data_IF_323576089466
#
_entry.id   IF_323576089466
#
_cell.length_a   1.000
_cell.length_b   1.000
_cell.length_c   1.000
_cell.angle_alpha   90.00
_cell.angle_beta   90.00
_cell.angle_gamma   90.00
#
_symmetry.space_group_name_H-M   'P 1'
#
loop_
_entity.id
_entity.type
_entity.pdbx_description
1 polymer ?
#
# COMPACT_ATOMS: atom_id res chain seq x y z
N UNK A 1 -16.85 -9.10 12.54
CA UNK A 1 -15.52 -8.61 12.70
C UNK A 1 -15.05 -8.34 11.17
N UNK A 2 -15.11 -7.81 10.54
CA UNK A 2 -14.29 -7.19 8.97
C UNK A 2 -12.97 -8.32 8.92
N UNK A 3 -13.14 -8.99 7.71
CA UNK A 3 -12.36 -10.25 7.22
C UNK A 3 -10.64 -9.14 7.17
N UNK A 4 -10.68 -8.03 6.82
CA UNK A 4 -9.43 -7.49 7.26
C UNK A 4 -8.61 -7.21 8.03
N UNK A 5 -9.57 -7.03 9.50
CA UNK A 5 -8.97 -6.81 10.87
C UNK A 5 -8.90 -8.48 11.01
N UNK A 6 -9.31 -9.65 10.70
CA UNK A 6 -8.56 -10.40 11.40
C UNK A 6 -7.52 -10.94 10.68
N UNK A 7 -7.34 -10.56 9.09
CA UNK A 7 -6.20 -10.64 8.55
C UNK A 7 -5.01 -9.83 9.12
N UNK A 8 -5.24 -9.00 9.59
CA UNK A 8 -4.08 -7.87 10.33
C UNK A 8 -3.39 -8.96 11.81
N UNK A 9 -4.09 -9.71 12.24
CA UNK A 9 -3.64 -11.10 13.02
C UNK A 9 -3.24 -12.16 12.61
N UNK A 10 -3.38 -12.76 11.20
CA UNK A 10 -2.74 -13.46 10.64
C UNK A 10 -0.90 -13.27 10.81
N UNK A 11 -0.03 -14.64 10.68
CA UNK A 11 1.39 -14.78 10.22
C UNK A 11 1.62 -13.95 9.50
N UNK A 12 0.59 -14.81 8.07
CA UNK A 12 0.94 -14.15 6.54
C UNK A 12 0.85 -12.71 6.29
N UNK A 13 0.01 -11.29 6.68
CA UNK A 13 -0.59 -10.31 6.39
C UNK A 13 0.63 -9.40 6.94
N UNK A 14 1.74 -9.64 7.50
CA UNK A 14 3.13 -8.69 7.94
C UNK A 14 4.38 -8.61 6.66
N UNK A 15 4.28 -10.45 6.80
CA UNK A 15 5.15 -10.90 5.40
C UNK A 15 4.45 -10.32 4.03
N UNK A 16 3.44 -9.98 3.41
CA UNK A 16 2.46 -9.59 2.20
C UNK A 16 3.30 -7.97 2.41
N UNK A 17 2.94 -7.47 3.60
CA UNK A 17 3.74 -5.87 3.73
C UNK A 17 4.89 -5.70 3.71
N UNK A 18 5.68 -6.52 3.88
CA UNK A 18 7.29 -6.24 4.30
C UNK A 18 7.87 -5.56 3.06
N UNK A 19 7.77 -6.50 1.96
CA UNK A 19 8.56 -5.43 0.58
C UNK A 19 8.06 -3.79 0.60
N UNK A 20 6.84 -3.57 0.51
CA UNK A 20 6.75 -2.03 1.22
C UNK A 20 7.18 -1.43 2.25
N UNK A 21 7.60 -2.18 3.40
CA UNK A 21 8.46 -1.30 4.30
C UNK A 21 9.83 -1.40 4.14
N UNK A 22 10.47 -2.18 3.57
CA UNK A 22 12.32 -2.18 2.76
C UNK A 22 11.78 -1.52 2.12
N UNK A 23 11.11 -1.36 1.29
CA UNK A 23 11.13 0.33 0.19
C UNK A 23 10.97 1.29 0.76
N UNK A 24 10.23 1.63 1.72
CA UNK A 24 10.19 3.11 2.90
C UNK A 24 11.56 3.04 3.62
N UNK A 25 11.79 1.98 4.03
CA UNK A 25 12.92 2.35 4.99
C UNK A 25 14.33 2.68 4.35
N UNK A 26 14.48 2.03 2.66
CA UNK A 26 15.57 2.49 2.21
C UNK A 26 15.79 3.99 2.01
N UNK A 27 14.90 4.68 2.26
CA UNK A 27 15.24 5.96 2.26
C UNK A 27 15.87 6.71 3.28
N UNK A 28 17.12 7.09 3.50
CA UNK A 28 18.25 8.04 4.11
C UNK A 28 17.29 9.09 5.34
N UNK A 29 17.44 8.82 6.39
CA UNK A 29 17.09 10.00 7.30
C UNK A 29 15.47 10.05 7.71
N UNK A 30 15.30 11.33 8.44
CA UNK A 30 14.05 11.69 8.58
C UNK A 30 12.85 12.06 7.55
N UNK A 31 11.90 11.22 7.28
CA UNK A 31 10.80 10.84 6.16
C UNK A 31 9.52 11.12 6.21
N UNK A 32 8.71 12.16 5.62
CA UNK A 32 7.11 12.37 5.67
C UNK A 32 6.64 11.17 4.74
N UNK A 33 5.94 10.45 5.78
CA UNK A 33 5.10 8.95 4.70
C UNK A 33 3.84 9.38 4.63
N UNK A 34 3.11 8.96 3.62
CA UNK A 34 1.38 8.51 3.54
C UNK A 34 0.95 7.40 2.96
N UNK A 35 0.15 7.10 3.86
CA UNK A 35 -0.16 6.00 3.21
C UNK A 35 -2.41 5.90 3.10
N UNK A 36 -2.04 5.59 2.17
CA UNK A 36 -3.52 5.74 1.43
C UNK A 36 -4.04 4.41 1.55
N UNK A 37 -5.13 4.46 1.94
CA UNK A 37 -5.87 2.83 2.24
C UNK A 37 -5.86 2.20 3.13
N UNK A 38 -5.08 2.77 4.39
CA UNK A 38 -4.40 2.44 5.65
C UNK A 38 -5.34 1.36 6.29
N UNK A 39 -6.46 0.91 6.20
CA UNK A 39 -7.01 -0.01 7.08
C UNK A 39 -6.78 0.16 8.40
N UNK A 40 -6.19 -0.87 9.12
CA UNK A 40 -6.26 -1.11 10.55
C UNK A 40 -5.09 -0.83 11.21
N UNK A 41 -4.00 -0.04 10.34
CA UNK A 41 -2.68 0.52 10.60
C UNK A 41 -1.64 -0.58 10.55
N UNK A 42 -1.97 -1.32 9.94
CA UNK A 42 -0.39 -2.71 10.21
C UNK A 42 0.65 -1.88 9.75
N UNK A 43 0.60 -1.37 8.05
CA UNK A 43 1.91 -0.71 7.70
C UNK A 43 2.88 0.60 8.74
N UNK A 44 1.86 1.18 8.67
CA UNK A 44 2.23 2.47 9.77
C UNK A 44 2.97 1.83 11.24
N UNK A 45 1.69 0.71 11.85
CA UNK A 45 2.56 -0.19 12.90
C UNK A 45 4.17 -0.74 12.56
N UNK A 46 4.36 -1.43 11.14
CA UNK A 46 5.32 -2.22 11.13
C UNK A 46 6.23 -0.85 10.77
N UNK A 47 6.19 -0.01 10.03
CA UNK A 47 7.05 1.26 9.79
C UNK A 47 7.60 1.78 11.00
N UNK A 48 6.75 2.23 12.01
CA UNK A 48 7.08 2.77 13.03
C UNK A 48 8.17 2.25 14.31
N UNK A 49 7.86 0.65 14.11
CA UNK A 49 8.45 -0.43 15.02
C UNK A 49 9.84 -0.52 14.57
N UNK A 50 10.36 -0.53 13.35
CA UNK A 50 11.60 -0.80 12.88
C UNK A 50 12.47 0.84 12.82
N UNK A 51 11.99 1.78 12.28
CA UNK A 51 12.04 3.33 12.64
C UNK A 51 11.44 4.28 13.02
N UNK A 52 11.37 4.50 14.59
CA UNK A 52 10.08 5.61 15.49
C UNK A 52 10.64 7.03 15.12
N UNK A 53 11.55 7.43 14.08
CA UNK A 53 12.00 8.67 13.87
C UNK A 53 10.76 9.40 12.68
N UNK A 54 10.22 8.43 11.87
CA UNK A 54 9.22 8.44 10.52
C UNK A 54 8.18 9.41 11.42
N UNK A 55 7.77 9.94 10.37
CA UNK A 55 6.26 11.14 10.74
C UNK A 55 5.38 10.15 9.20
N UNK A 56 4.45 9.61 10.01
CA UNK A 56 3.31 9.20 9.27
C UNK A 56 1.98 9.54 9.51
N UNK A 57 1.10 10.16 8.38
CA UNK A 57 -0.18 10.25 8.14
C UNK A 57 -0.54 8.88 7.11
N UNK A 58 -1.71 8.72 7.81
CA UNK A 58 -2.39 7.38 7.59
C UNK A 58 -3.73 7.61 7.04
N UNK A 59 -4.55 7.34 5.79
CA UNK A 59 -5.83 7.42 5.99
C UNK A 59 -6.43 6.58 5.17
N UNK A 60 -8.17 6.37 5.27
CA UNK A 60 -8.78 5.64 5.07
C UNK A 60 -10.32 5.83 4.79
N UNK A 61 -10.64 5.53 3.91
CA UNK A 61 -12.43 5.98 3.33
C UNK A 61 -13.49 5.30 4.45
N UNK A 62 -13.00 4.27 5.55
CA UNK A 62 -13.60 3.73 6.03
C UNK A 62 -13.16 4.10 7.64
N UNK A 63 -14.54 5.01 8.43
CA UNK A 63 -14.38 5.11 9.66
C UNK A 63 -14.16 4.21 10.71
N UNK A 64 -14.52 2.96 10.34
CA UNK A 64 -13.93 1.87 11.17
C UNK A 64 -13.08 1.41 11.19
N UNK A 65 -12.20 1.87 10.03
CA UNK A 65 -10.70 1.29 9.82
C UNK A 65 -9.37 2.18 10.62
N UNK A 66 -10.19 3.39 10.81
CA UNK A 66 -9.64 4.35 11.39
C UNK A 66 -9.29 4.47 12.76
N UNK A 67 -10.48 4.13 13.61
CA UNK A 67 -11.15 3.77 14.43
C UNK A 67 -10.50 2.41 15.32
N UNK A 68 -10.37 1.71 14.50
CA UNK A 68 -9.70 0.50 14.88
C UNK A 68 -7.64 0.46 14.57
N UNK A 69 -7.43 1.24 14.01
CA UNK A 69 -6.05 1.48 13.26
C UNK A 69 -5.71 2.44 14.87
N UNK A 70 -6.51 3.72 15.45
CA UNK A 70 -6.46 4.26 16.61
C UNK A 70 -5.81 3.45 17.86
N UNK A 71 -7.10 2.54 17.68
CA UNK A 71 -7.17 1.51 19.14
C UNK A 71 -5.73 0.58 19.00
N UNK A 72 -5.39 0.18 17.34
CA UNK A 72 -4.11 -0.98 17.79
C UNK A 72 -2.84 -0.29 17.95
N UNK A 73 -2.79 1.15 17.60
CA UNK A 73 -1.66 1.28 17.30
C UNK A 73 -1.54 3.24 17.40
N UNK A 74 -1.73 3.19 18.79
CA UNK A 74 -1.95 4.34 20.03
C UNK A 74 -0.26 4.71 19.75
N UNK A 75 0.29 6.03 18.72
CA UNK A 75 1.88 6.39 18.59
C UNK A 75 1.54 7.74 18.03
N UNK A 76 2.34 8.70 18.63
CA UNK A 76 2.47 9.87 18.60
C UNK A 76 3.03 10.31 17.22
N UNK A 77 3.40 9.74 16.57
CA UNK A 77 4.32 9.75 15.24
C UNK A 77 3.60 9.26 14.01
N UNK A 78 2.03 9.15 14.55
CA UNK A 78 1.27 8.27 13.40
C UNK A 78 -0.24 9.14 13.22
N UNK A 79 -0.65 9.89 12.16
CA UNK A 79 -1.66 10.65 11.76
C UNK A 79 -2.91 9.81 11.06
N UNK A 80 -4.00 9.03 12.19
CA UNK A 80 -5.25 8.72 11.77
C UNK A 80 -6.36 9.03 11.11
N UNK A 81 -5.74 9.48 9.62
CA UNK A 81 -7.32 10.33 9.21
C UNK A 81 -8.62 9.78 8.44
N UNK A 82 -9.55 9.73 9.07
CA UNK A 82 -10.66 9.87 7.77
C UNK A 82 -11.09 10.61 6.40
N UNK A 83 -10.38 9.90 5.32
CA UNK A 83 -10.59 10.79 4.21
C UNK A 83 -12.05 10.70 3.06
N UNK A 84 -12.77 11.55 2.76
CA UNK A 84 -14.21 11.12 2.20
C UNK A 84 -13.62 10.92 0.96
N UNK A 85 -14.37 9.81 0.20
CA UNK A 85 -14.03 9.89 -0.86
C UNK A 85 -14.28 10.75 -2.08
N UNK A 86 -13.31 10.79 -3.19
CA UNK A 86 -13.24 11.73 -4.71
C UNK A 86 -13.54 12.94 -3.99
N UNK A 87 -12.95 13.50 -2.38
CA UNK A 87 -12.10 14.77 -2.12
C UNK A 87 -10.92 14.60 -2.31
N UNK A 88 -10.32 15.99 -3.04
CA UNK A 88 -8.83 16.39 -2.63
C UNK A 88 -8.47 15.75 -1.31
N UNK A 89 -6.91 15.62 -1.30
CA UNK A 89 -6.12 15.17 0.02
C UNK A 89 -5.72 16.78 0.91
N UNK A 90 -6.14 16.49 2.04
CA UNK A 90 -6.14 17.64 2.58
C UNK A 90 -4.64 17.99 2.99
N UNK A 91 -3.49 18.12 2.20
CA UNK A 91 -2.30 18.15 2.58
C UNK A 91 -1.53 19.04 1.38
N UNK A 92 -0.79 19.19 2.00
CA UNK A 92 0.09 20.33 0.78
C UNK A 92 0.88 20.11 -0.24
N UNK A 93 1.10 20.88 -1.26
CA UNK A 93 1.92 20.25 -2.41
C UNK A 93 3.74 19.64 -2.04
N UNK A 94 3.76 18.88 -2.23
CA UNK A 94 5.57 18.46 -2.42
C UNK A 94 5.64 18.35 -0.44
N UNK A 95 4.74 17.49 0.00
CA UNK A 95 4.60 17.01 1.42
C UNK A 95 5.50 15.98 1.74
N UNK A 96 5.41 14.59 0.83
CA UNK A 96 5.74 13.79 1.40
C UNK A 96 6.89 12.86 0.82
N UNK A 97 7.56 12.50 1.25
CA UNK A 97 8.72 11.69 0.46
C UNK A 97 8.30 10.23 -0.43
N UNK A 98 7.85 9.60 0.77
CA UNK A 98 7.22 8.23 0.37
C UNK A 98 5.63 8.35 0.59
N UNK A 99 4.76 7.63 -0.46
CA UNK A 99 3.39 7.54 -0.38
C UNK A 99 3.38 5.97 -0.65
N UNK A 100 2.43 5.93 -0.12
CA UNK A 100 2.82 4.32 0.10
C UNK A 100 0.73 3.76 -0.35
N UNK A 101 0.22 2.75 -1.14
CA UNK A 101 -1.21 2.46 -1.63
C UNK A 101 -1.33 0.37 -1.78
N UNK A 102 -1.42 0.06 -0.45
CA UNK A 102 -1.37 -1.43 -0.31
C UNK A 102 -3.04 -1.88 -0.53
N UNK A 103 -2.82 -2.50 -1.31
CA UNK A 103 -3.88 -3.45 -2.00
C UNK A 103 -5.48 -2.47 -2.35
N UNK A 104 -5.06 -1.50 -2.80
CA UNK A 104 -6.05 0.12 -3.06
C UNK A 104 -6.76 -0.17 -4.11
N UNK A 105 -5.43 0.53 -5.19
CA UNK A 105 -5.44 1.01 -6.96
C UNK A 105 -6.81 0.19 -7.82
N UNK A 106 -5.96 -1.04 -7.16
CA UNK A 106 -7.29 -2.21 -8.76
C UNK A 106 -8.49 -2.21 -7.90
N UNK A 107 -8.64 -1.68 -6.66
CA UNK A 107 -10.22 -1.55 -6.23
C UNK A 107 -11.01 -0.54 -7.31
N UNK A 108 -10.38 0.22 -7.99
CA UNK A 108 -10.95 1.83 -7.90
C UNK A 108 -11.23 1.49 -9.45
N UNK A 109 -12.02 2.27 -9.99
CA UNK A 109 -12.58 2.91 -11.37
C UNK A 109 -11.69 3.96 -11.44
N UNK A 110 -11.37 3.81 -13.17
CA UNK A 110 -9.94 4.25 -14.21
C UNK A 110 -10.68 5.74 -13.58
N UNK A 111 -11.28 6.47 -13.69
CA UNK A 111 -11.54 7.95 -13.24
C UNK A 111 -11.28 8.64 -11.62
N UNK A 112 -11.73 7.94 -11.05
CA UNK A 112 -11.07 7.50 -9.39
C UNK A 112 -9.84 7.65 -8.99
N UNK A 113 -9.28 6.79 -9.84
CA UNK A 113 -7.78 6.16 -9.65
C UNK A 113 -6.81 7.19 -10.16
N UNK A 114 -7.26 7.76 -11.57
CA UNK A 114 -6.38 9.02 -11.80
C UNK A 114 -6.28 10.22 -11.07
N UNK A 115 -7.65 10.05 -10.58
CA UNK A 115 -7.97 11.75 -9.99
C UNK A 115 -6.45 11.73 -8.69
N UNK A 116 -7.30 10.18 -7.82
CA UNK A 116 -6.18 9.91 -6.58
C UNK A 116 -4.56 9.44 -6.83
N UNK A 117 -4.27 9.23 -8.36
CA UNK A 117 -2.61 9.49 -8.70
C UNK A 117 -2.49 11.14 -8.54
N UNK A 118 -3.19 11.66 -9.27
CA UNK A 118 -2.91 13.12 -9.63
C UNK A 118 -2.28 13.66 -8.55
N UNK A 119 -3.40 13.67 -7.00
CA UNK A 119 -3.04 13.84 -6.12
C UNK A 119 -1.91 13.68 -5.50
N UNK A 120 -1.64 12.58 -5.61
CA UNK A 120 -0.72 11.88 -4.46
C UNK A 120 0.70 12.47 -5.33
N UNK A 121 0.79 12.92 -6.94
CA UNK A 121 1.77 13.51 -7.51
C UNK A 121 1.78 14.85 -7.07
N UNK A 122 0.59 15.78 -6.47
CA UNK A 122 1.05 16.63 -6.40
C UNK A 122 1.15 16.76 -5.03
N UNK A 123 0.90 16.24 -4.18
CA UNK A 123 1.60 16.16 -2.88
C UNK A 123 2.73 15.28 -2.89
N UNK A 124 3.34 14.60 -3.32
CA UNK A 124 4.65 14.26 -3.24
C UNK A 124 5.90 15.13 -3.57
N UNK A 125 6.99 14.76 -2.92
CA UNK A 125 7.98 15.72 -2.57
C UNK A 125 8.64 15.41 -4.13
N UNK A 126 9.76 16.42 -4.71
CA UNK A 126 11.06 16.33 -5.79
C UNK A 126 11.71 15.01 -4.99
N UNK A 127 11.82 13.96 -6.22
CA UNK A 127 12.49 13.03 -6.05
C UNK A 127 12.25 12.09 -5.11
N UNK A 128 10.59 12.44 -4.66
CA UNK A 128 9.84 11.22 -3.82
C UNK A 128 9.35 10.22 -4.79
N UNK A 129 8.65 9.41 -3.79
CA UNK A 129 8.40 7.64 -4.61
C UNK A 129 6.82 7.55 -4.07
N UNK A 130 6.27 6.92 -5.27
CA UNK A 130 4.89 5.99 -4.39
C UNK A 130 5.60 4.84 -5.06
N UNK A 131 4.76 3.85 -3.78
CA UNK A 131 4.75 2.38 -3.56
C UNK A 131 4.06 1.97 -3.57
N UNK A 132 3.60 1.03 -4.48
CA UNK A 132 2.40 0.51 -4.71
C UNK A 132 2.30 -1.15 -4.52
N UNK A 133 1.35 -1.49 -3.54
CA UNK A 133 1.53 -3.12 -3.20
C UNK A 133 -0.09 -3.76 -3.78
N UNK A 134 0.02 -4.75 -4.92
CA UNK A 134 -1.23 -5.33 -5.23
C UNK A 134 -0.93 -6.74 -5.39
N UNK A 135 -1.98 -8.02 -5.10
CA UNK A 135 -1.98 -9.00 -5.47
C UNK A 135 -1.45 -9.17 -6.93
N UNK A 136 -0.75 -10.20 -7.18
CA UNK A 136 -0.39 -11.00 -8.25
C UNK A 136 -1.26 -11.18 -9.21
N UNK A 137 -2.10 -12.23 -8.51
CA UNK A 137 -3.04 -12.78 -9.50
C UNK A 137 -2.34 -14.21 -10.44
N UNK A 138 -1.53 -14.65 -9.81
CA UNK A 138 -0.48 -15.41 -11.15
C UNK A 138 -0.53 -16.77 -11.07
N UNK A 139 -0.53 -16.84 -9.33
CA UNK A 139 -0.54 -18.10 -8.73
C UNK A 139 -1.70 -18.87 -8.75
N UNK A 140 -1.80 -20.00 -9.31
CA UNK A 140 -3.53 -20.73 -9.06
C UNK A 140 -4.02 -20.81 -7.30
N UNK A 141 -5.54 -20.48 -7.19
CA UNK A 141 -5.83 -20.53 -5.81
C UNK A 141 -5.61 -22.03 -5.12
N UNK A 142 -5.58 -22.94 -5.69
CA UNK A 142 -4.89 -24.11 -5.52
C UNK A 142 -3.39 -23.85 -4.69
N UNK A 143 -2.74 -23.46 -4.86
CA UNK A 143 -1.20 -23.31 -4.07
C UNK A 143 -1.44 -22.40 -3.04
N UNK A 144 -2.70 -21.92 -2.65
CA UNK A 144 -2.65 -21.01 -1.57
C UNK A 144 -3.29 -22.15 -0.18
N UNK A 145 -3.99 -23.48 -0.55
CA UNK A 145 -3.83 -24.33 0.75
C UNK A 145 -2.52 -25.00 1.31
N UNK A 146 -1.43 -24.90 0.15
CA UNK A 146 -0.10 -25.40 0.32
C UNK A 146 0.78 -24.02 1.09
N UNK A 147 0.68 -22.87 0.90
CA UNK A 147 1.17 -22.03 1.47
C UNK A 147 0.56 -21.32 3.13
N UNK A 148 -0.64 -22.05 3.04
CA UNK A 148 -1.52 -21.54 4.60
C UNK A 148 -0.52 -22.96 5.74
N UNK A 149 -0.14 -23.90 4.77
CA UNK A 149 0.88 -24.45 5.95
C UNK A 149 2.21 -23.89 6.41
N UNK A 150 2.94 -23.05 5.90
CA UNK A 150 4.22 -22.46 6.25
C UNK A 150 3.69 -21.80 7.23
N UNK A 151 2.33 -20.73 7.76
CA UNK A 151 2.65 -20.68 9.06
C UNK A 151 1.68 -21.12 10.07
N UNK A 152 2.43 -20.97 11.29
CA UNK A 152 1.37 -21.54 12.89
C UNK A 152 -0.09 -21.90 12.49
N UNK A 153 -0.80 -22.80 12.78
CA UNK A 153 -1.84 -22.71 12.85
C UNK A 153 -2.68 -21.87 13.90
N UNK A 154 -3.27 -20.92 13.09
CA UNK A 154 -4.02 -19.65 13.76
C UNK A 154 -5.30 -19.80 13.02
N UNK A 155 -6.60 -19.76 13.58
CA UNK A 155 -7.92 -19.20 12.72
C UNK A 155 -7.63 -18.03 11.70
N UNK A 156 -6.93 -17.31 12.04
CA UNK A 156 -6.84 -16.13 11.04
C UNK A 156 -6.19 -16.29 10.34
N UNK A 157 -4.93 -17.85 9.78
CA UNK A 157 -4.34 -17.81 8.61
C UNK A 157 -5.27 -18.42 7.74
N UNK A 158 -6.50 -18.90 7.65
CA UNK A 158 -7.72 -18.89 6.48
C UNK A 158 -8.09 -17.32 5.67
N UNK A 159 -7.58 -16.44 6.07
CA UNK A 159 -7.87 -15.12 5.83
C UNK A 159 -6.66 -14.99 4.53
N UNK A 160 -5.92 -15.75 4.39
CA UNK A 160 -4.89 -15.86 3.05
C UNK A 160 -5.82 -16.57 2.11
N UNK A 161 -6.53 -17.64 2.43
CA UNK A 161 -6.82 -18.13 0.93
C UNK A 161 -8.33 -17.20 1.10
N UNK A 162 -9.09 -16.62 1.73
CA UNK A 162 -9.89 -15.70 1.15
C UNK A 162 -9.93 -14.10 1.07
N UNK A 163 -8.64 -13.84 0.87
CA UNK A 163 -8.01 -12.60 0.72
C UNK A 163 -7.52 -13.03 -1.50
N UNK A 164 -7.00 -14.40 -1.26
CA UNK A 164 -6.31 -14.70 -3.02
C UNK A 164 -8.08 -14.90 -3.24
N UNK A 165 -9.03 -15.60 -2.80
CA UNK A 165 -10.72 -15.54 -3.93
C UNK A 165 -10.90 -14.22 -3.71
N UNK A 166 -10.83 -13.21 -2.85
CA UNK A 166 -11.18 -11.97 -3.45
C UNK A 166 -10.55 -10.83 -4.20
N UNK A 167 -9.96 -11.38 -4.20
CA UNK A 167 -8.73 -10.06 -4.62
C UNK A 167 -8.01 -10.85 -6.06
N UNK A 168 -8.32 -12.24 -6.81
CA UNK A 168 -7.46 -12.77 -7.98
C UNK A 168 -7.85 -12.33 -9.54
N UNK A 169 -9.57 -11.85 -9.40
CA UNK A 169 -9.53 -11.79 -10.53
C UNK A 169 -9.10 -10.03 -10.70
N UNK A 170 -9.49 -9.05 -9.69
CA UNK A 170 -9.20 -7.66 -10.14
C UNK A 170 -7.66 -7.48 -9.97
N UNK A 171 -6.39 -8.28 -9.60
CA UNK A 171 -5.29 -8.52 -9.26
C UNK A 171 -5.23 -8.59 -11.35
N UNK A 172 -5.92 -9.97 -11.28
CA UNK A 172 -5.51 -10.17 -13.06
C UNK A 172 -6.27 -8.96 -13.75
N UNK A 173 -6.69 -8.48 -13.95
CA UNK A 173 -7.29 -7.50 -14.69
C UNK A 173 -6.24 -6.16 -14.54
N UNK A 174 -5.65 -6.12 -12.99
CA UNK A 174 -4.68 -4.87 -12.81
C UNK A 174 -3.53 -4.97 -13.48
N UNK A 175 -2.86 -6.61 -13.70
CA UNK A 175 -1.71 -6.63 -14.41
C UNK A 175 -1.73 -6.38 -15.30
N UNK A 176 -3.26 -7.29 -15.92
CA UNK A 176 -3.36 -7.18 -17.82
C UNK A 176 -3.39 -5.76 -18.39
N UNK A 177 -3.58 -5.16 -17.33
CA UNK A 177 -4.42 -3.12 -18.23
C UNK A 177 -2.99 -2.48 -18.39
N UNK A 178 -1.28 -2.59 -16.80
CA UNK A 178 -0.86 -2.37 -16.85
C UNK A 178 -0.52 -0.58 -16.65
N UNK A 179 -1.43 -0.73 -15.72
CA UNK A 179 -2.44 0.95 -15.92
C UNK A 179 -1.14 1.82 -15.47
N UNK A 180 -0.98 1.33 -14.24
CA UNK A 180 0.60 1.71 -13.81
C UNK A 180 2.18 2.36 -14.58
N UNK A 181 2.10 1.09 -15.38
CA UNK A 181 3.13 1.99 -16.70
C UNK A 181 2.53 2.94 -17.63
N UNK A 182 1.68 2.61 -17.86
CA UNK A 182 0.96 3.65 -18.66
C UNK A 182 0.89 5.55 -18.36
N UNK A 183 0.34 5.04 -16.94
CA UNK A 183 0.39 6.40 -16.42
C UNK A 183 1.59 6.90 -16.03
N UNK A 184 3.01 6.25 -15.72
CA UNK A 184 4.39 6.88 -15.42
C UNK A 184 4.91 7.20 -16.64
N UNK A 185 4.51 6.49 -17.92
CA UNK A 185 5.26 7.04 -19.21
C UNK A 185 4.37 8.57 -19.48
N UNK A 186 3.00 8.41 -19.52
CA UNK A 186 2.54 9.77 -19.65
C UNK A 186 3.07 10.73 -19.09
N UNK A 187 3.25 10.58 -17.63
CA UNK A 187 4.26 11.74 -16.53
C UNK A 187 5.40 12.04 -16.71
N UNK A 188 6.18 11.29 -17.83
CA UNK A 188 7.27 11.26 -17.46
C UNK A 188 8.20 11.15 -15.82
N UNK A 189 7.60 9.79 -15.71
CA UNK A 189 8.04 8.96 -14.26
C UNK A 189 8.97 8.00 -14.79
N UNK A 190 9.83 7.84 -13.58
CA UNK A 190 10.58 6.25 -14.15
C UNK A 190 9.65 5.57 -13.33
N UNK A 191 9.63 3.94 -13.93
CA UNK A 191 8.96 2.72 -13.29
C UNK A 191 9.41 1.57 -13.01
N UNK A 192 9.20 1.11 -12.01
CA UNK A 192 9.76 -0.28 -11.67
C UNK A 192 8.94 -1.26 -11.00
N UNK A 193 8.79 -2.07 -11.18
CA UNK A 193 7.83 -3.33 -11.17
C UNK A 193 8.29 -4.77 -10.83
N UNK A 194 8.70 -5.20 -9.52
CA UNK A 194 8.97 -6.46 -9.52
C UNK A 194 7.93 -7.33 -8.85
N UNK A 195 8.09 -8.98 -8.46
CA UNK A 195 7.39 -10.00 -7.88
C UNK A 195 7.57 -9.86 -6.09
N UNK A 196 6.95 -10.26 -5.45
CA UNK A 196 6.75 -10.16 -3.87
C UNK A 196 6.06 -11.10 -3.92
N UNK A 197 6.55 -10.93 -2.29
CA UNK A 197 5.56 -12.27 -1.27
C UNK A 197 5.42 -13.25 -2.24
N UNK A 198 6.37 -13.92 -2.10
CA UNK A 198 6.77 -15.57 -2.95
C UNK A 198 5.85 -15.77 -4.22
N UNK A 199 5.83 -14.81 -4.84
CA UNK A 199 5.13 -14.28 -6.05
C UNK A 199 3.67 -14.28 -6.46
N UNK A 200 2.99 -14.06 -5.16
CA UNK A 200 1.40 -13.51 -4.77
C UNK A 200 1.43 -12.25 -4.68
N UNK A 201 2.05 -11.59 -4.59
CA UNK A 201 1.96 -10.04 -4.90
C UNK A 201 2.86 -9.47 -5.80
N UNK A 202 3.10 -8.21 -6.17
CA UNK A 202 3.64 -7.29 -7.31
C UNK A 202 3.77 -6.04 -6.24
N UNK A 203 5.00 -5.60 -6.56
CA UNK A 203 5.38 -4.14 -5.58
C UNK A 203 5.83 -3.63 -7.24
N UNK A 204 5.00 -2.03 -7.71
CA UNK A 204 5.20 -1.54 -8.33
C UNK A 204 6.03 0.03 -7.57
N UNK A 205 6.77 0.66 -8.31
CA UNK A 205 7.29 2.13 -7.51
C UNK A 205 7.65 3.17 -8.63
N UNK A 206 6.90 3.95 -8.60
CA UNK A 206 7.06 5.21 -9.65
C UNK A 206 7.54 6.50 -8.81
N UNK A 207 8.58 7.05 -9.39
CA UNK A 207 9.29 8.14 -8.61
C UNK A 207 9.39 9.45 -9.86
N UNK A 208 9.40 10.96 -8.91
CA UNK A 208 9.92 11.63 -9.78
C UNK A 208 10.99 11.91 -9.96
N UNK A 209 11.39 12.45 -11.04
CA UNK A 209 13.06 12.57 -11.50
C UNK A 209 12.96 14.14 -11.88
N UNK A 210 13.75 14.88 -11.26
CA UNK A 210 13.80 16.22 -11.74
C UNK A 210 15.17 16.70 -12.23
N UNK A 211 15.20 16.35 -13.44
CA UNK A 211 16.23 16.57 -14.56
C UNK A 211 16.55 17.95 -14.23
N UNK A 212 17.67 17.92 -13.52
CA UNK A 212 18.65 19.34 -13.49
C UNK A 212 18.81 19.73 -15.14
N UNK A 213 18.21 20.50 -15.59
CA UNK A 213 18.69 21.08 -16.73
C UNK A 213 19.80 22.08 -16.45
N UNK A 214 21.15 21.38 -17.00
CA UNK A 214 22.51 21.97 -16.79
C UNK A 214 22.57 23.39 -17.46
#
# INVERSE_FOLDING_TARGET
MSIFIQATRSGWYPEFLNPVVESVLDNPGDIEVLDIGTGPGTLPQMLISQNPALRISAIDTSRVMIDEARKLVPNKNIDFEYQQTNKPLPFAQAQFDVITFCSVLFLLDDKTKTNLMNEAIRILKPNGKIVILTPSGRKPILSSFFEVWKYPFSINNYTFMIWRLATTWGARSWQSQKWMEKYASENVMTYTKSLAFNNNATIEIISKHFFHTI
#
